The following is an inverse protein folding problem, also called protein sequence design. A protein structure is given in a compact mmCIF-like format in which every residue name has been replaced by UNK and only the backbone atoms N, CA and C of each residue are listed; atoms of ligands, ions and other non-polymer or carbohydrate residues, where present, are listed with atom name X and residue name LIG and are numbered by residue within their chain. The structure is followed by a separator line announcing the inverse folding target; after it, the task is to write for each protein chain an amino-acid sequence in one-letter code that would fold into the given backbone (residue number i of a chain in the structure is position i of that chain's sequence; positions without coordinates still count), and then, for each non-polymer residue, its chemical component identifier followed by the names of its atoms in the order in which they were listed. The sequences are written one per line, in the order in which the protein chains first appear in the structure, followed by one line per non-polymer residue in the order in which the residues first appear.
data_IF_900067508974
#
_entry.id   IF_900067508974
#
_cell.length_a   1.000
_cell.length_b   1.000
_cell.length_c   1.000
_cell.angle_alpha   90.00
_cell.angle_beta   90.00
_cell.angle_gamma   90.00
#
_symmetry.space_group_name_H-M   'P 1'
#
loop_
_entity.id
_entity.type
_entity.pdbx_description
1 polymer ?
#
# COMPACT_ATOMS: atom_id res chain seq x y z
N UNK A 1 4.29 27.26 -11.12
CA UNK A 1 4.15 27.05 -10.17
C UNK A 1 4.88 27.32 -9.12
N UNK A 2 6.22 27.43 -9.54
CA UNK A 2 7.54 28.37 -8.16
C UNK A 2 6.65 29.60 -7.47
N UNK A 3 6.29 30.40 -8.41
CA UNK A 3 5.63 31.07 -7.49
C UNK A 3 4.49 31.16 -6.36
N UNK A 4 4.01 29.75 -6.10
CA UNK A 4 3.36 29.92 -5.24
C UNK A 4 3.94 28.59 -4.23
N UNK A 5 5.07 28.15 -4.47
CA UNK A 5 5.46 27.42 -3.46
C UNK A 5 6.78 28.08 -2.94
N UNK A 6 6.82 29.36 -3.65
CA UNK A 6 7.84 30.24 -3.28
C UNK A 6 7.17 31.24 -1.81
N UNK A 7 5.52 31.43 -2.22
CA UNK A 7 4.71 31.83 -1.20
C UNK A 7 4.42 31.03 -0.18
N UNK A 8 4.87 29.52 -0.11
CA UNK A 8 3.80 28.39 1.19
C UNK A 8 5.28 28.99 1.86
N UNK A 9 6.77 28.70 1.53
CA UNK A 9 8.23 29.00 2.36
C UNK A 9 8.36 29.97 2.96
N UNK A 10 7.57 31.23 2.71
CA UNK A 10 7.21 33.03 3.05
C UNK A 10 6.53 33.07 4.14
N UNK A 11 5.08 32.33 4.12
CA UNK A 11 4.04 31.70 5.36
C UNK A 11 4.70 31.25 6.46
N UNK A 12 4.64 32.64 7.30
CA UNK A 12 4.53 32.23 8.67
C UNK A 12 3.51 30.83 9.23
N UNK A 13 4.33 29.96 9.67
CA UNK A 13 3.92 28.43 10.03
C UNK A 13 2.91 28.48 11.80
N UNK A 14 2.11 30.04 11.61
CA UNK A 14 1.53 29.85 12.65
C UNK A 14 0.18 29.16 13.12
N UNK A 15 0.00 28.58 14.17
CA UNK A 15 -1.19 27.72 14.58
C UNK A 15 -2.19 27.83 13.91
N UNK A 16 -2.32 29.41 13.39
CA UNK A 16 -3.66 29.87 12.45
C UNK A 16 -3.75 29.59 11.53
N UNK A 17 -2.49 29.40 10.64
CA UNK A 17 -2.49 29.05 9.12
C UNK A 17 -2.90 27.65 9.10
N UNK A 18 -2.23 27.01 9.86
CA UNK A 18 -2.46 25.13 9.89
C UNK A 18 -4.11 24.78 10.50
N UNK A 19 -4.55 25.50 11.20
CA UNK A 19 -5.87 25.65 11.93
C UNK A 19 -6.57 25.80 10.50
N UNK A 20 -6.33 26.88 9.71
CA UNK A 20 -7.26 26.83 8.63
C UNK A 20 -7.05 25.75 7.41
N UNK A 21 -5.58 25.30 7.00
CA UNK A 21 -5.48 24.09 6.56
C UNK A 21 -6.57 22.64 6.71
N UNK A 22 -6.13 22.45 7.90
CA UNK A 22 -7.14 21.48 8.48
C UNK A 22 -8.85 22.01 7.67
N UNK A 23 -9.43 22.82 8.21
CA UNK A 23 -10.57 22.97 7.66
C UNK A 23 -10.79 22.83 6.40
N UNK A 24 -9.78 23.71 5.31
CA UNK A 24 -10.36 23.35 3.81
C UNK A 24 -9.96 22.07 3.94
N UNK A 25 -9.35 21.30 4.38
CA UNK A 25 -9.05 19.36 4.01
C UNK A 25 -10.66 18.70 4.71
N UNK A 26 -10.97 19.26 5.85
CA UNK A 26 -12.12 18.44 6.25
C UNK A 26 -13.34 19.01 5.45
N UNK A 27 -13.37 20.50 4.97
CA UNK A 27 -14.60 20.43 3.64
C UNK A 27 -14.69 20.20 2.28
N UNK A 28 -13.22 19.52 2.25
CA UNK A 28 -13.07 18.55 1.15
C UNK A 28 -13.60 17.21 1.11
N UNK A 29 -13.20 16.75 2.15
CA UNK A 29 -13.26 15.20 2.88
C UNK A 29 -14.94 14.65 2.86
N UNK A 30 -15.82 16.05 3.35
CA UNK A 30 -17.32 16.01 3.42
C UNK A 30 -18.18 16.07 1.83
N UNK A 31 -17.04 17.04 0.95
CA UNK A 31 -17.95 16.91 -0.66
C UNK A 31 -17.39 15.93 -0.67
N UNK A 32 -16.69 14.71 -0.93
CA UNK A 32 -16.15 13.17 -1.60
C UNK A 32 -17.44 12.17 -1.01
N UNK A 33 -17.65 12.64 0.55
CA UNK A 33 -18.59 11.59 0.87
C UNK A 33 -20.09 11.67 0.18
N UNK A 34 -20.48 12.89 -0.29
CA UNK A 34 -21.84 13.19 -0.55
C UNK A 34 -21.73 12.68 -2.21
N UNK A 35 -20.82 12.39 -3.14
CA UNK A 35 -20.51 11.90 -4.74
C UNK A 35 -21.37 9.94 -4.41
N UNK A 36 -20.59 9.52 -3.24
CA UNK A 36 -21.06 8.32 -3.32
C UNK A 36 -22.08 7.73 -3.18
N UNK A 37 -23.34 8.74 -2.67
CA UNK A 37 -24.99 8.05 -2.47
C UNK A 37 -25.65 8.54 -3.96
N UNK A 38 -24.48 7.02 -4.49
CA UNK A 38 -25.22 6.51 -6.28
C UNK A 38 -26.76 5.81 -5.79
N UNK A 39 -27.50 6.31 -6.05
CA UNK A 39 -28.67 5.36 -6.06
C UNK A 39 -28.53 4.35 -7.45
N UNK A 40 -28.36 3.18 -6.63
CA UNK A 40 -28.96 1.72 -7.71
C UNK A 40 -30.19 1.87 -7.96
N UNK A 41 -30.17 2.00 -9.38
CA UNK A 41 -30.90 1.37 -10.19
C UNK A 41 -31.43 0.37 -10.59
N UNK A 42 -31.94 -0.58 -10.56
CA UNK A 42 -31.78 -2.10 -11.21
C UNK A 42 -32.21 -2.71 -12.37
N UNK A 43 -31.11 -2.81 -12.76
CA UNK A 43 -31.23 -3.42 -14.14
C UNK A 43 -31.89 -4.94 -14.08
N UNK A 44 -33.07 -4.80 -15.13
CA UNK A 44 -33.46 -6.27 -15.41
C UNK A 44 -33.01 -6.88 -16.25
N UNK A 45 -32.24 -7.82 -15.50
CA UNK A 45 -31.82 -9.28 -16.19
C UNK A 45 -32.20 -9.88 -16.33
N UNK A 46 -32.07 -10.74 -17.93
CA UNK A 46 -33.02 -11.82 -18.20
C UNK A 46 -32.65 -13.02 -17.04
N UNK A 47 -33.35 -14.09 -17.11
CA UNK A 47 -33.43 -15.32 -16.18
C UNK A 47 -32.18 -16.12 -16.39
N UNK A 48 -31.59 -16.22 -17.26
CA UNK A 48 -30.16 -16.70 -17.93
C UNK A 48 -28.93 -16.36 -17.95
N UNK A 49 -29.00 -15.34 -16.83
CA UNK A 49 -27.94 -14.55 -17.05
C UNK A 49 -27.34 -14.72 -15.71
N UNK A 50 -27.57 -14.99 -14.69
CA UNK A 50 -27.50 -15.80 -13.33
C UNK A 50 -25.86 -16.35 -13.36
N UNK A 51 -24.55 -15.73 -13.87
CA UNK A 51 -23.46 -15.84 -13.12
C UNK A 51 -23.51 -17.05 -11.76
N UNK A 52 -23.11 -18.12 -11.71
CA UNK A 52 -22.86 -18.71 -10.84
C UNK A 52 -22.09 -18.15 -10.04
N UNK A 53 -22.61 -17.78 -8.85
CA UNK A 53 -21.99 -16.88 -7.26
C UNK A 53 -21.19 -17.63 -7.00
N UNK A 54 -20.51 -16.84 -6.27
CA UNK A 54 -18.69 -18.13 -5.66
C UNK A 54 -19.62 -18.90 -4.66
N UNK A 55 -20.66 -18.43 -3.80
CA UNK A 55 -21.18 -19.80 -3.26
C UNK A 55 -21.90 -20.95 -3.60
N UNK A 56 -22.51 -20.80 -4.88
CA UNK A 56 -22.69 -21.97 -5.62
C UNK A 56 -21.70 -22.64 -6.59
N UNK A 57 -20.49 -21.81 -6.96
CA UNK A 57 -19.45 -22.70 -7.02
C UNK A 57 -18.64 -23.73 -6.23
N UNK A 58 -18.63 -22.63 -4.61
CA UNK A 58 -17.80 -23.45 -4.18
C UNK A 58 -18.69 -24.48 -3.42
N UNK A 59 -20.02 -24.43 -3.50
CA UNK A 59 -21.15 -26.08 -3.14
C UNK A 59 -20.59 -26.67 -4.13
N UNK A 60 -20.12 -26.68 -5.04
CA UNK A 60 -20.21 -27.44 -6.26
C UNK A 60 -18.92 -28.12 -6.09
N UNK A 61 -17.63 -27.28 -5.79
CA UNK A 61 -16.49 -28.51 -5.43
C UNK A 61 -16.29 -28.80 -4.37
N UNK A 62 -17.45 -29.07 -3.39
CA UNK A 62 -17.02 -29.65 -1.83
C UNK A 62 -18.23 -30.85 -2.63
N UNK A 63 -19.49 -30.72 -3.39
CA UNK A 63 -19.73 -31.95 -3.46
C UNK A 63 -19.54 -32.72 -4.87
N UNK A 64 -18.26 -32.05 -5.40
CA UNK A 64 -17.73 -32.92 -6.26
C UNK A 64 -16.01 -33.84 -5.95
N UNK A 65 -16.53 -33.75 -4.75
CA UNK A 65 -15.31 -33.78 -3.60
C UNK A 65 -13.58 -33.52 -3.84
N UNK A 66 -13.56 -32.27 -4.40
CA UNK A 66 -12.39 -31.94 -4.73
C UNK A 66 -11.98 -31.04 -3.11
N UNK A 67 -13.20 -30.59 -2.24
CA UNK A 67 -12.98 -29.76 -1.17
C UNK A 67 -13.24 -30.50 0.09
N UNK A 68 -12.12 -31.22 1.08
CA UNK A 68 -12.65 -31.40 2.25
C UNK A 68 -13.21 -30.29 2.92
N UNK A 69 -14.33 -30.08 3.43
CA UNK A 69 -14.90 -29.37 4.46
C UNK A 69 -14.23 -29.47 5.84
N UNK A 70 -12.66 -28.55 6.09
CA UNK A 70 -12.25 -28.62 7.66
C UNK A 70 -13.29 -27.68 7.75
N UNK A 71 -13.93 -28.17 9.31
CA UNK A 71 -14.52 -27.29 9.88
C UNK A 71 -13.82 -26.39 11.02
N UNK A 72 -12.84 -25.70 10.79
CA UNK A 72 -11.74 -25.02 11.54
C UNK A 72 -11.14 -24.07 10.89
N UNK A 73 -12.33 -23.17 10.76
CA UNK A 73 -12.34 -21.84 10.43
C UNK A 73 -11.85 -21.04 10.27
N UNK A 74 -10.66 -21.10 11.40
CA UNK A 74 -9.15 -20.13 11.04
C UNK A 74 -7.40 -20.43 10.85
N UNK A 75 -7.57 -20.35 9.23
CA UNK A 75 -6.82 -20.01 8.92
C UNK A 75 -5.86 -18.54 9.90
N UNK A 76 -5.28 -18.80 11.26
CA UNK A 76 -4.56 -18.47 11.12
C UNK A 76 -3.53 -19.15 10.62
N UNK A 77 -2.58 -18.57 9.50
CA UNK A 77 -1.29 -18.80 9.59
C UNK A 77 -0.50 -19.30 10.46
N UNK A 78 -0.14 -20.56 10.88
CA UNK A 78 0.90 -20.55 12.24
C UNK A 78 2.03 -19.69 11.80
N UNK A 79 2.54 -18.59 11.45
CA UNK A 79 3.78 -18.50 11.33
C UNK A 79 3.60 -16.91 11.78
N UNK A 80 4.32 -16.49 12.62
CA UNK A 80 4.34 -15.18 12.64
C UNK A 80 5.09 -14.21 12.03
N UNK A 81 4.52 -13.59 11.18
CA UNK A 81 4.99 -12.70 10.35
C UNK A 81 5.01 -11.47 11.38
N UNK A 82 6.77 -10.92 11.40
CA UNK A 82 7.34 -9.76 11.71
C UNK A 82 6.30 -9.03 11.78
N UNK A 83 5.71 -8.71 10.36
CA UNK A 83 4.72 -7.88 10.00
C UNK A 83 3.02 -8.19 11.28
N UNK A 84 3.15 -9.17 11.83
CA UNK A 84 1.95 -9.38 12.87
C UNK A 84 2.70 -8.24 14.28
N UNK A 85 3.86 -7.53 14.53
CA UNK A 85 4.41 -6.61 15.65
C UNK A 85 4.03 -5.19 15.54
N UNK A 86 2.86 -5.16 14.23
CA UNK A 86 2.39 -3.20 13.81
C UNK A 86 0.70 -4.14 14.55
N UNK A 87 0.36 -4.65 15.59
CA UNK A 87 -0.76 -5.06 16.60
C UNK A 87 -1.73 -3.58 16.48
N UNK A 88 -1.43 -2.43 15.38
CA UNK A 88 -2.26 -1.18 15.80
C UNK A 88 -2.70 -0.66 14.20
N UNK A 89 -3.48 0.41 14.32
CA UNK A 89 -3.65 0.88 12.94
C UNK A 89 -2.51 1.53 12.09
N UNK A 90 -2.31 0.85 10.99
CA UNK A 90 -1.73 1.11 10.37
C UNK A 90 -2.01 2.57 9.25
N UNK A 91 -0.56 3.22 9.15
CA UNK A 91 -0.79 4.38 8.54
C UNK A 91 0.08 4.61 7.58
N UNK A 92 -0.53 4.32 6.06
CA UNK A 92 0.71 4.35 4.81
C UNK A 92 1.06 5.34 4.21
N UNK A 93 1.99 5.89 4.43
CA UNK A 93 2.18 7.62 4.04
C UNK A 93 3.13 7.51 2.64
N UNK A 94 2.42 7.91 1.49
CA UNK A 94 3.17 7.98 0.05
C UNK A 94 3.27 9.85 -0.04
N UNK A 95 4.92 9.72 -1.24
CA UNK A 95 4.92 11.54 -1.07
C UNK A 95 5.26 11.54 -2.61
N UNK A 96 4.19 11.62 -3.30
CA UNK A 96 3.98 11.75 -4.87
C UNK A 96 4.94 12.88 -4.89
N UNK A 97 5.73 13.09 -5.80
CA UNK A 97 6.63 14.47 -6.12
C UNK A 97 7.03 14.05 -7.81
N UNK A 98 6.44 15.63 -8.35
CA UNK A 98 6.81 15.46 -9.85
C UNK A 98 7.27 16.94 -10.11
N UNK A 99 8.07 16.88 -11.20
CA UNK A 99 9.11 17.92 -11.32
C UNK A 99 9.01 18.05 -13.10
N UNK A 100 9.85 19.26 -13.40
CA UNK A 100 10.05 19.40 -15.05
C UNK A 100 11.36 18.67 -15.50
N UNK A 101 12.23 19.44 -14.69
CA UNK A 101 13.47 19.09 -15.14
C UNK A 101 14.64 18.02 -14.71
N UNK A 102 15.46 17.11 -15.36
CA UNK A 102 16.10 16.21 -14.71
C UNK A 102 17.16 16.85 -13.89
N UNK A 103 17.79 18.04 -13.84
CA UNK A 103 18.54 18.63 -13.29
C UNK A 103 17.78 18.68 -11.52
N UNK A 104 16.93 18.49 -11.42
CA UNK A 104 16.39 18.67 -10.11
C UNK A 104 16.03 17.12 -9.66
N UNK A 105 16.63 15.70 -9.98
CA UNK A 105 16.46 14.87 -9.38
C UNK A 105 17.28 14.12 -8.59
N UNK A 106 18.30 14.61 -8.64
CA UNK A 106 19.36 14.78 -7.09
C UNK A 106 18.55 15.47 -6.38
N UNK A 107 18.27 16.97 -6.17
CA UNK A 107 17.85 17.45 -4.87
C UNK A 107 16.46 17.04 -4.83
N UNK A 108 15.50 16.36 -5.44
CA UNK A 108 14.62 15.84 -4.95
C UNK A 108 14.58 14.91 -4.37
N UNK A 109 15.00 14.06 -4.77
CA UNK A 109 15.78 12.76 -4.37
C UNK A 109 15.86 12.39 -2.86
N UNK A 110 17.32 13.21 -2.81
CA UNK A 110 17.63 13.21 -1.52
C UNK A 110 16.54 14.10 -0.45
N UNK A 111 16.05 15.15 -0.95
CA UNK A 111 15.00 15.59 -0.34
C UNK A 111 13.76 14.71 0.45
N UNK A 112 13.32 14.00 -0.49
CA UNK A 112 12.32 13.01 -0.49
C UNK A 112 12.75 11.96 0.65
N UNK A 113 14.66 11.10 0.16
CA UNK A 113 14.56 10.58 1.44
C UNK A 113 15.32 11.33 2.80
N UNK A 114 15.60 12.28 3.19
CA UNK A 114 15.58 13.08 4.09
C UNK A 114 14.27 12.89 4.82
N UNK A 115 13.11 13.62 4.34
CA UNK A 115 12.22 13.50 4.82
C UNK A 115 10.86 11.99 5.72
N UNK A 116 11.58 10.84 4.48
CA UNK A 116 11.36 9.61 4.69
C UNK A 116 11.95 9.27 6.47
N UNK A 117 13.60 9.67 5.96
CA UNK A 117 13.99 9.16 7.32
C UNK A 117 13.91 9.84 8.54
N UNK A 118 13.35 11.28 8.39
CA UNK A 118 12.82 11.73 9.81
C UNK A 118 11.29 11.50 9.77
N UNK A 119 10.53 11.04 9.26
CA UNK A 119 8.92 10.28 10.03
C UNK A 119 9.49 9.02 10.57
N UNK A 120 10.37 8.34 10.23
CA UNK A 120 10.92 6.78 10.51
C UNK A 120 11.06 7.15 11.77
N UNK A 121 12.34 8.08 11.71
CA UNK A 121 13.10 8.78 13.09
C UNK A 121 11.81 9.18 14.14
N UNK A 122 10.98 9.89 13.50
CA UNK A 122 10.26 10.26 14.97
C UNK A 122 8.98 8.99 15.01
N UNK A 123 8.67 8.07 14.30
CA UNK A 123 7.97 6.42 14.45
C UNK A 123 8.25 5.60 15.60
N UNK A 124 9.60 5.56 14.81
CA UNK A 124 10.39 5.01 16.41
C UNK A 124 10.40 5.78 17.92
N UNK A 125 11.38 6.81 17.82
CA UNK A 125 11.09 7.81 19.02
C UNK A 125 9.48 7.87 19.83
N UNK A 126 8.38 7.42 19.16
CA UNK A 126 7.22 7.38 19.64
C UNK A 126 6.67 5.94 20.03
N UNK A 127 7.65 4.98 19.63
CA UNK A 127 7.36 3.47 19.52
C UNK A 127 6.10 2.98 18.45
N UNK A 128 5.82 4.01 17.88
CA UNK A 128 5.19 3.31 17.06
C UNK A 128 5.64 3.20 15.59
N UNK A 129 6.84 3.04 15.57
CA UNK A 129 7.80 2.41 13.65
C UNK A 129 7.22 1.10 13.42
N UNK A 130 6.39 1.02 12.45
CA UNK A 130 6.07 -0.68 11.71
C UNK A 130 7.44 -0.33 10.81
N UNK A 131 7.99 -1.27 10.34
CA UNK A 131 9.09 -1.63 9.78
C UNK A 131 8.13 -2.43 7.97
N UNK A 132 6.90 -2.34 8.16
CA UNK A 132 6.25 -3.09 6.85
C UNK A 132 6.25 -1.56 6.03
N UNK A 133 6.93 -1.89 4.57
CA UNK A 133 6.92 -1.36 3.28
C UNK A 133 6.11 -1.95 2.19
N UNK A 134 5.46 -1.43 1.68
CA UNK A 134 4.55 -1.43 0.85
C UNK A 134 5.16 -1.71 -0.74
N UNK A 135 5.77 -2.25 -0.92
CA UNK A 135 5.73 -2.93 -2.52
C UNK A 135 5.89 -1.67 -3.83
N UNK A 136 4.47 -1.72 -3.40
CA UNK A 136 3.83 -1.02 -4.74
C UNK A 136 4.21 0.81 -5.07
N UNK A 137 3.90 0.97 -3.61
CA UNK A 137 4.70 2.25 -3.67
C UNK A 137 6.09 2.84 -3.04
N UNK A 138 7.01 1.36 -2.52
CA UNK A 138 7.92 1.99 -2.44
C UNK A 138 9.47 2.66 -3.12
N UNK A 139 10.29 3.49 -2.77
CA UNK A 139 11.10 3.92 -3.16
C UNK A 139 12.48 3.60 -3.85
N UNK A 140 12.76 3.70 -4.60
CA UNK A 140 14.40 3.15 -4.87
C UNK A 140 15.39 2.48 -3.75
N UNK A 141 15.60 3.49 -2.51
CA UNK A 141 16.11 3.28 -1.76
C UNK A 141 15.46 2.54 -0.11
N UNK A 142 14.27 2.26 -0.41
CA UNK A 142 13.55 1.60 0.82
C UNK A 142 13.86 0.34 0.74
N UNK A 143 14.29 -0.37 2.04
CA UNK A 143 13.99 -2.22 2.21
C UNK A 143 12.91 -2.49 2.22
N UNK A 144 12.03 -2.98 1.45
CA UNK A 144 10.99 -3.63 1.02
C UNK A 144 11.25 -4.77 1.95
N UNK A 145 12.13 -6.06 1.73
CA UNK A 145 12.06 -7.12 2.02
C UNK A 145 12.24 -7.12 3.65
N UNK A 146 13.14 -6.38 3.91
CA UNK A 146 13.14 -5.91 5.18
C UNK A 146 12.20 -6.08 6.28
N UNK A 147 11.01 -5.38 5.52
CA UNK A 147 9.75 -4.94 6.19
C UNK A 147 9.02 -6.20 5.89
N UNK A 148 8.88 -6.87 5.45
CA UNK A 148 8.66 -8.53 5.21
C UNK A 148 8.52 -9.51 6.59
N UNK A 149 9.85 -9.13 7.07
CA UNK A 149 11.00 -10.04 8.23
C UNK A 149 11.16 -11.30 6.79
N UNK A 150 12.15 -11.95 8.03
CA UNK A 150 13.33 -12.99 7.27
C UNK A 150 12.80 -13.89 6.84
N UNK A 151 11.70 -14.67 7.87
CA UNK A 151 11.08 -15.92 7.08
C UNK A 151 10.36 -15.78 5.98
N UNK A 152 9.82 -14.33 5.94
CA UNK A 152 8.84 -14.24 4.39
C UNK A 152 9.61 -13.86 2.97
N UNK A 153 11.38 -13.33 3.80
CA UNK A 153 12.10 -13.25 2.24
C UNK A 153 12.46 -14.28 2.35
N UNK A 154 12.99 -15.04 3.04
CA UNK A 154 13.57 -16.65 2.40
C UNK A 154 12.68 -17.55 2.04
N UNK A 155 11.49 -17.58 2.02
CA UNK A 155 10.26 -17.74 1.84
C UNK A 155 10.34 -17.37 -0.13
N UNK A 156 10.16 -16.31 0.07
CA UNK A 156 9.80 -15.53 -1.80
C UNK A 156 11.17 -15.68 -2.19
N UNK A 157 12.18 -15.86 -1.74
CA UNK A 157 13.61 -16.59 -2.34
C UNK A 157 13.60 -17.93 -2.73
N UNK A 158 12.99 -19.16 -1.89
CA UNK A 158 12.93 -20.59 -2.15
C UNK A 158 11.72 -20.51 -3.20
N UNK A 159 10.68 -19.90 -3.68
CA UNK A 159 9.84 -19.91 -4.89
C UNK A 159 9.78 -19.18 -6.07
N UNK A 160 10.85 -18.29 -6.24
CA UNK A 160 11.91 -17.41 -7.01
C UNK A 160 12.64 -18.36 -7.57
N UNK A 161 13.60 -19.48 -6.99
CA UNK A 161 14.23 -20.55 -7.14
C UNK A 161 13.40 -21.69 -8.44
N UNK A 162 12.15 -21.74 -7.57
CA UNK A 162 11.33 -23.04 -7.43
C UNK A 162 10.47 -22.71 -9.07
N UNK A 163 10.38 -21.54 -9.25
CA UNK A 163 9.44 -21.40 -10.69
C UNK A 163 10.12 -20.41 -11.59
N UNK A 164 11.25 -19.47 -11.37
CA UNK A 164 12.58 -18.90 -12.49
C UNK A 164 13.70 -19.41 -11.93
N UNK A 165 14.43 -20.76 -12.48
CA UNK A 165 15.70 -21.35 -11.94
C UNK A 165 16.61 -20.76 -12.57
N UNK A 166 16.43 -20.19 -14.16
CA UNK A 166 17.11 -19.38 -15.26
C UNK A 166 17.31 -17.99 -14.88
N UNK A 167 16.22 -17.39 -13.98
CA UNK A 167 16.59 -16.10 -13.37
C UNK A 167 15.90 -15.27 -14.35
N UNK A 168 15.22 -15.98 -15.61
CA UNK A 168 14.64 -15.20 -16.41
C UNK A 168 13.82 -13.84 -16.60
N UNK A 169 12.68 -13.94 -15.51
CA UNK A 169 11.52 -12.86 -14.48
C UNK A 169 12.76 -11.68 -14.27
N UNK A 170 13.64 -12.18 -12.97
CA UNK A 170 14.79 -10.95 -12.55
C UNK A 170 15.49 -10.49 -13.84
N UNK A 171 16.65 -10.94 -14.95
CA UNK A 171 16.80 -10.26 -15.73
C UNK A 171 16.30 -9.40 -16.70
N UNK A 172 14.80 -9.86 -16.91
CA UNK A 172 13.39 -9.71 -17.77
C UNK A 172 13.27 -7.99 -17.51
N UNK A 173 13.48 -8.30 -16.43
CA UNK A 173 12.29 -7.57 -14.82
C UNK A 173 13.22 -6.02 -15.17
N UNK A 174 13.44 -4.90 -16.01
CA UNK A 174 13.48 -3.14 -15.70
C UNK A 174 13.33 -2.90 -14.58
N UNK A 175 14.23 -2.30 -13.80
CA UNK A 175 14.10 -1.58 -12.40
C UNK A 175 12.98 -3.04 -11.63
N UNK A 176 12.52 -1.79 -10.70
CA UNK A 176 11.85 -2.17 -9.61
C UNK A 176 12.39 -3.28 -8.53
N UNK A 177 11.64 -3.38 -7.33
CA UNK A 177 12.57 -4.79 -6.60
C UNK A 177 11.98 -6.08 -6.90
N UNK A 178 13.30 -6.88 -6.57
CA UNK A 178 13.27 -8.08 -7.09
C UNK A 178 13.62 -8.99 -6.32
N UNK A 179 13.67 -10.24 -5.86
CA UNK A 179 13.75 -11.49 -5.31
C UNK A 179 15.09 -12.34 -5.74
#
# INVERSE_FOLDING_TARGET
LDSQLHLFSKLDQSIATQRQLFRKVKKASKSINNSTKRKKKGVKVDPNTKFATISNIRQSQIEAGEVKVDTDGSSASDYPSEAESCIGPLIHIHTPTSWETSELDCIIESSIAKLIGQINQLAEERGLACKFTYMNYAGKNQDVYGGYGAGNHERLRGVAEAYDPEMVLKHLWKGYFKV
#
